data_IF_272156710642
#
_entry.id   IF_272156710642
#
_cell.length_a   1.000
_cell.length_b   1.000
_cell.length_c   1.000
_cell.angle_alpha   90.00
_cell.angle_beta   90.00
_cell.angle_gamma   90.00
#
_symmetry.space_group_name_H-M   'P 1'
#
loop_
_entity.id
_entity.type
_entity.pdbx_description
1 polymer ?
#
# COMPACT_ATOMS: atom_id res chain seq x y z
N UNK A 1 57.13 40.05 0.10
CA UNK A 1 56.34 39.29 0.70
C UNK A 1 54.57 39.72 0.07
N UNK A 2 54.29 38.38 -0.60
CA UNK A 2 52.96 37.80 -1.03
C UNK A 2 52.94 36.67 -0.86
N UNK A 3 52.76 35.99 0.09
CA UNK A 3 52.62 34.37 0.04
C UNK A 3 52.08 34.19 1.64
N UNK A 4 50.73 34.72 1.76
CA UNK A 4 49.70 34.28 2.74
C UNK A 4 48.40 34.65 2.25
N UNK A 5 48.11 34.96 0.57
CA UNK A 5 46.74 34.95 0.00
C UNK A 5 46.24 33.89 -0.58
N UNK A 6 46.88 32.95 -0.56
CA UNK A 6 46.42 31.67 -1.55
C UNK A 6 46.01 30.41 -0.50
N UNK A 7 45.85 30.19 0.68
CA UNK A 7 45.63 29.35 1.21
C UNK A 7 43.75 29.70 1.69
N UNK A 8 43.93 31.45 1.94
CA UNK A 8 42.81 31.78 2.57
C UNK A 8 41.52 31.57 1.09
N UNK A 9 42.16 31.80 0.09
CA UNK A 9 41.23 31.63 -1.11
C UNK A 9 40.58 30.20 -1.46
N UNK A 10 41.86 28.94 -1.45
CA UNK A 10 42.00 27.49 -1.79
C UNK A 10 40.18 27.69 -0.37
N UNK A 11 40.34 27.84 0.88
CA UNK A 11 39.37 27.43 1.94
C UNK A 11 37.87 28.29 1.19
N UNK A 12 37.86 29.46 0.73
CA UNK A 12 37.16 29.74 0.20
C UNK A 12 36.62 28.83 -1.04
N UNK A 13 37.27 27.98 -1.99
CA UNK A 13 37.12 27.79 -2.70
C UNK A 13 36.10 25.98 -2.07
N UNK A 14 37.02 25.15 -1.25
CA UNK A 14 36.73 24.69 -0.56
C UNK A 14 35.53 24.72 0.05
N UNK A 15 35.00 25.47 0.62
CA UNK A 15 34.20 25.84 1.23
C UNK A 15 32.57 26.18 0.49
N UNK A 16 32.84 26.92 -0.31
CA UNK A 16 32.06 27.17 -1.62
C UNK A 16 31.38 25.72 -2.24
N UNK A 17 32.44 24.62 -2.61
CA UNK A 17 31.92 23.57 -3.41
C UNK A 17 31.42 22.35 -2.15
N UNK A 18 31.69 22.47 -1.04
CA UNK A 18 31.17 22.04 0.08
C UNK A 18 29.46 22.48 0.00
N UNK A 19 29.28 23.66 0.07
CA UNK A 19 28.00 24.12 0.03
C UNK A 19 27.21 24.09 -1.06
N UNK A 20 27.92 23.83 -2.44
CA UNK A 20 27.30 23.37 -3.64
C UNK A 20 26.72 22.10 -3.71
N UNK A 21 27.34 21.55 -3.15
CA UNK A 21 27.63 19.63 -2.54
C UNK A 21 25.98 19.64 -2.03
N UNK A 22 25.94 20.52 -0.96
CA UNK A 22 24.79 20.25 -0.16
C UNK A 22 23.29 20.62 -0.75
N UNK A 23 23.57 21.68 -1.14
CA UNK A 23 21.82 22.26 -2.07
C UNK A 23 21.55 21.25 -3.32
N UNK A 24 23.06 20.26 -3.51
CA UNK A 24 21.94 19.16 -4.57
C UNK A 24 21.14 18.01 -4.39
N UNK A 25 21.48 18.22 -2.54
CA UNK A 25 20.72 16.87 -2.27
C UNK A 25 19.34 17.17 -2.10
N UNK A 26 18.53 17.84 -2.55
CA UNK A 26 17.02 18.18 -2.69
C UNK A 26 16.67 18.23 -3.79
N UNK A 27 17.30 18.20 -4.67
CA UNK A 27 16.46 17.53 -6.33
C UNK A 27 16.34 16.40 -6.51
N UNK A 28 16.66 15.29 -5.66
CA UNK A 28 16.09 14.03 -6.01
C UNK A 28 14.51 13.78 -5.74
N UNK A 29 14.09 13.60 -6.98
CA UNK A 29 12.77 13.30 -7.05
C UNK A 29 12.78 11.93 -7.02
N UNK A 30 11.86 11.47 -5.82
CA UNK A 30 12.14 9.78 -5.22
C UNK A 30 11.03 9.27 -7.25
N UNK A 31 11.82 8.08 -7.86
CA UNK A 31 11.50 7.65 -9.28
C UNK A 31 9.92 7.58 -9.31
N UNK A 32 9.74 7.88 -10.62
CA UNK A 32 7.86 7.67 -10.44
C UNK A 32 7.66 6.22 -10.12
N UNK A 33 7.06 6.01 -8.89
CA UNK A 33 6.28 4.76 -8.79
C UNK A 33 5.22 4.95 -9.76
N UNK A 34 5.17 4.41 -10.81
CA UNK A 34 3.35 4.01 -11.36
C UNK A 34 2.82 3.82 -10.22
N UNK A 35 2.03 4.64 -10.15
CA UNK A 35 0.75 4.13 -9.52
C UNK A 35 0.07 3.28 -10.22
N UNK A 36 0.05 1.93 -9.99
CA UNK A 36 -0.91 0.86 -10.13
C UNK A 36 -2.01 1.33 -9.74
N UNK A 37 -2.66 1.00 -11.20
CA UNK A 37 -4.21 1.54 -10.94
C UNK A 37 -4.99 0.39 -10.57
N UNK A 38 -6.11 0.68 -10.14
CA UNK A 38 -7.18 -0.21 -9.23
C UNK A 38 -7.66 -1.30 -10.06
N UNK A 39 -8.05 -0.91 -11.43
CA UNK A 39 -9.03 -1.23 -12.13
C UNK A 39 -7.55 -2.28 -13.23
N UNK A 40 -8.08 -3.28 -14.46
CA UNK A 40 -7.57 -4.41 -15.18
C UNK A 40 -5.77 -3.47 -15.71
N UNK A 41 -5.07 -4.95 -15.09
CA UNK A 41 -3.68 -4.67 -15.36
C UNK A 41 -3.32 -5.38 -16.35
N UNK A 42 -1.97 -4.65 -16.98
CA UNK A 42 -1.64 -5.92 -18.12
C UNK A 42 -1.14 -7.25 -17.74
N UNK A 43 -0.58 -6.64 -16.43
CA UNK A 43 -0.33 -8.32 -15.95
C UNK A 43 -1.17 -9.19 -14.98
N UNK A 44 -2.62 -9.00 -15.24
CA UNK A 44 -3.74 -9.88 -14.47
C UNK A 44 -4.70 -9.52 -15.26
N UNK A 45 -4.73 -9.62 -16.48
CA UNK A 45 -5.75 -9.52 -17.49
C UNK A 45 -6.97 -10.15 -17.35
N UNK A 46 -8.09 -9.75 -17.36
CA UNK A 46 -9.55 -10.64 -17.08
C UNK A 46 -9.76 -12.28 -18.05
N UNK A 47 -10.18 -12.66 -17.29
CA UNK A 47 -11.30 -13.53 -18.43
C UNK A 47 -11.56 -13.47 -19.34
N UNK A 48 -11.42 -14.37 -20.22
CA UNK A 48 -12.34 -14.08 -21.12
C UNK A 48 -13.69 -14.07 -21.22
N UNK A 49 -14.51 -14.93 -20.60
CA UNK A 49 -15.70 -14.44 -20.35
C UNK A 49 -15.83 -14.56 -18.83
N UNK A 50 -16.60 -12.86 -18.48
CA UNK A 50 -16.92 -12.81 -17.05
C UNK A 50 -18.06 -12.57 -16.53
N UNK A 51 -18.35 -13.14 -16.95
CA UNK A 51 -20.49 -13.54 -17.19
C UNK A 51 -20.13 -14.90 -16.77
N UNK A 52 -19.38 -15.57 -16.71
CA UNK A 52 -19.68 -17.05 -16.16
C UNK A 52 -18.97 -17.27 -15.51
N UNK A 53 -18.40 -16.30 -14.42
CA UNK A 53 -17.79 -16.30 -13.39
C UNK A 53 -18.97 -17.21 -12.01
N UNK A 54 -18.91 -17.62 -11.29
CA UNK A 54 -20.05 -18.38 -10.99
C UNK A 54 -20.23 -17.27 -9.51
N UNK A 55 -21.31 -17.17 -8.81
CA UNK A 55 -21.77 -16.52 -8.01
C UNK A 55 -21.56 -16.70 -6.85
N UNK A 56 -20.97 -16.21 -5.34
CA UNK A 56 -20.81 -16.66 -4.23
C UNK A 56 -21.84 -17.49 -3.54
N UNK A 57 -21.50 -18.85 -3.11
CA UNK A 57 -22.82 -19.08 -2.27
C UNK A 57 -22.47 -19.17 -0.79
N UNK A 58 -23.42 -18.30 0.27
CA UNK A 58 -23.27 -18.22 1.58
C UNK A 58 -23.05 -19.57 2.30
N UNK A 59 -21.71 -19.83 3.27
CA UNK A 59 -21.43 -21.35 3.59
C UNK A 59 -21.35 -20.34 5.36
N UNK A 60 -21.81 -21.40 6.06
CA UNK A 60 -21.13 -21.18 7.56
C UNK A 60 -19.04 -21.87 7.63
N UNK A 61 -18.51 -20.46 7.86
CA UNK A 61 -17.55 -21.04 8.32
C UNK A 61 -16.93 -21.10 9.41
N UNK A 62 -15.36 -21.92 10.34
CA UNK A 62 -15.11 -21.19 11.23
C UNK A 62 -14.26 -20.07 10.80
N UNK A 63 -14.13 -19.19 12.36
CA UNK A 63 -13.58 -18.21 12.51
C UNK A 63 -11.65 -18.35 11.81
N UNK A 64 -11.31 -17.57 11.29
CA UNK A 64 -10.22 -17.82 10.77
C UNK A 64 -9.11 -17.22 12.03
N UNK A 65 -8.01 -18.24 12.30
CA UNK A 65 -6.54 -18.09 13.03
C UNK A 65 -6.06 -16.55 12.76
N UNK A 66 -6.33 -15.68 11.74
CA UNK A 66 -5.95 -14.49 11.37
C UNK A 66 -6.77 -13.46 11.54
N UNK A 67 -6.61 -12.35 11.38
CA UNK A 67 -7.72 -11.05 11.36
C UNK A 67 -8.75 -10.87 12.05
N UNK A 68 -8.80 -11.42 13.35
CA UNK A 68 -9.41 -11.34 14.45
C UNK A 68 -9.15 -11.39 16.19
N UNK A 69 -8.08 -9.85 16.11
CA UNK A 69 -7.89 -9.60 17.53
C UNK A 69 -9.08 -8.89 18.32
N UNK A 70 -8.86 -9.20 19.90
CA UNK A 70 -9.63 -8.46 20.26
C UNK A 70 -9.87 -6.73 19.89
N UNK A 71 -8.57 -6.32 20.05
CA UNK A 71 -8.68 -5.54 19.34
C UNK A 71 -7.61 -4.59 18.22
N UNK A 72 -7.93 -3.57 17.57
CA UNK A 72 -7.19 -3.20 16.73
C UNK A 72 -7.43 -1.56 16.47
N UNK A 73 -5.58 -0.83 16.18
CA UNK A 73 -5.89 0.72 16.33
C UNK A 73 -5.76 1.30 14.68
N UNK A 74 -6.40 2.12 14.51
CA UNK A 74 -6.43 2.59 13.32
C UNK A 74 -6.37 4.34 13.02
N UNK A 75 -5.47 4.81 13.04
CA UNK A 75 -5.39 6.42 12.92
C UNK A 75 -5.75 7.00 14.27
N UNK A 76 -4.73 5.96 15.41
CA UNK A 76 -5.01 6.52 16.87
C UNK A 76 -6.16 6.00 17.81
N UNK A 77 -7.14 5.63 16.89
CA UNK A 77 -8.45 5.16 17.42
C UNK A 77 -8.09 3.70 17.59
N UNK A 78 -8.80 3.44 18.99
CA UNK A 78 -8.93 1.62 19.08
C UNK A 78 -10.41 1.21 18.67
N UNK A 79 -10.53 0.17 18.42
CA UNK A 79 -11.59 -0.53 17.91
C UNK A 79 -11.29 -2.21 18.46
N UNK A 80 -12.76 -2.70 18.75
CA UNK A 80 -12.69 -3.78 19.22
C UNK A 80 -13.33 -4.78 18.14
N UNK A 81 -13.30 -5.84 17.93
CA UNK A 81 -13.99 -7.04 17.49
C UNK A 81 -15.06 -7.48 17.96
N UNK A 82 -16.27 -7.76 17.24
CA UNK A 82 -17.02 -9.12 17.91
C UNK A 82 -16.54 -10.20 18.06
N UNK A 83 -17.34 -10.94 19.12
CA UNK A 83 -17.08 -11.90 19.42
C UNK A 83 -17.82 -13.00 19.00
N UNK A 84 -19.09 -12.37 18.48
CA UNK A 84 -19.48 -13.19 17.39
C UNK A 84 -20.54 -12.32 16.56
N UNK A 85 -20.74 -12.71 15.22
CA UNK A 85 -21.41 -12.24 14.34
C UNK A 85 -23.11 -12.69 14.35
N UNK A 86 -23.58 -13.23 15.39
CA UNK A 86 -25.20 -14.23 15.25
C UNK A 86 -25.97 -12.74 15.31
N UNK A 87 -26.61 -12.68 14.35
CA UNK A 87 -27.84 -11.66 14.55
C UNK A 87 -27.30 -10.33 14.26
N UNK A 88 -25.98 -10.05 13.80
CA UNK A 88 -25.09 -8.84 13.04
C UNK A 88 -26.22 -8.54 11.73
N UNK A 89 -26.39 -7.31 11.59
CA UNK A 89 -26.74 -6.78 9.94
C UNK A 89 -26.60 -5.01 10.42
N UNK A 90 -26.03 -5.14 9.07
CA UNK A 90 -25.82 -3.51 8.59
C UNK A 90 -25.73 -3.29 7.41
N UNK A 91 -26.03 -1.96 6.92
CA UNK A 91 -25.95 -1.48 5.43
C UNK A 91 -25.24 -0.20 5.42
N UNK A 92 -24.58 -0.44 4.43
CA UNK A 92 -23.54 0.41 3.88
C UNK A 92 -23.02 0.56 2.63
N UNK A 93 -21.94 1.71 2.35
CA UNK A 93 -21.24 1.31 1.11
C UNK A 93 -20.57 0.53 0.72
N UNK A 94 -20.58 0.10 -0.33
CA UNK A 94 -19.64 -1.28 -1.31
C UNK A 94 -18.63 -0.25 -2.08
N UNK A 95 -17.12 -0.94 -1.57
CA UNK A 95 -16.28 -0.84 -2.79
C UNK A 95 -15.44 -2.02 -2.97
N UNK A 96 -14.67 -1.84 -4.01
CA UNK A 96 -13.79 -3.39 -4.33
C UNK A 96 -12.41 -2.81 -4.46
N UNK A 97 -11.41 -4.09 -4.53
CA UNK A 97 -10.31 -4.34 -4.19
C UNK A 97 -9.75 -4.21 -5.64
N UNK A 98 -8.56 -3.49 -5.47
CA UNK A 98 -7.76 -3.52 -7.42
C UNK A 98 -6.91 -4.16 -6.97
N UNK A 99 -6.12 -4.07 -8.58
CA UNK A 99 -5.21 -5.33 -9.47
C UNK A 99 -3.65 -5.17 -7.99
N UNK A 100 -3.50 -4.32 -7.29
CA UNK A 100 -2.47 -4.06 -6.59
C UNK A 100 -2.40 -5.13 -5.29
N UNK A 101 -3.61 -5.45 -5.21
CA UNK A 101 -4.06 -6.77 -4.02
C UNK A 101 -3.80 -7.94 -4.13
N UNK A 102 -4.18 -8.06 -5.64
CA UNK A 102 -4.17 -9.76 -6.46
C UNK A 102 -3.15 -10.26 -6.15
N UNK A 103 -3.28 -11.76 -5.59
CA UNK A 103 -2.12 -12.89 -4.72
C UNK A 103 -1.73 -12.24 -4.26
N UNK A 104 -2.22 -11.32 -2.93
CA UNK A 104 -2.04 -11.06 -1.61
C UNK A 104 -2.58 -11.62 -0.62
N UNK A 105 -2.39 -11.81 0.33
CA UNK A 105 -2.63 -12.59 1.60
C UNK A 105 -3.87 -11.55 2.13
N UNK A 106 -4.75 -12.36 1.82
CA UNK A 106 -6.25 -11.50 2.87
C UNK A 106 -6.30 -12.22 4.74
N UNK A 107 -7.26 -11.20 5.44
CA UNK A 107 -7.31 -11.98 6.38
C UNK A 107 -8.09 -13.01 6.69
N UNK A 108 -8.19 -13.88 5.87
CA UNK A 108 -9.09 -15.39 5.97
C UNK A 108 -8.10 -16.09 5.97
N UNK A 109 -6.58 -15.49 4.67
CA UNK A 109 -5.73 -16.52 5.31
C UNK A 109 -5.05 -16.81 3.22
N UNK A 110 -6.42 -16.82 2.60
CA UNK A 110 -6.28 -17.14 1.32
C UNK A 110 -5.52 -15.84 0.49
N UNK A 111 -4.89 -16.49 -0.76
CA UNK A 111 -4.87 -14.97 -1.60
C UNK A 111 -6.00 -14.88 -2.16
N UNK A 112 -5.92 -12.94 -2.23
CA UNK A 112 -6.91 -12.44 -3.19
C UNK A 112 -6.71 -12.82 -4.82
N UNK A 113 -8.05 -12.75 -5.24
CA UNK A 113 -8.01 -13.14 -6.60
C UNK A 113 -9.69 -12.25 -6.70
N UNK A 114 -9.11 -10.98 -7.60
CA UNK A 114 -9.87 -9.88 -8.40
C UNK A 114 -10.79 -10.31 -8.81
N UNK A 115 -10.82 -11.24 -9.61
CA UNK A 115 -12.31 -12.38 -10.36
C UNK A 115 -12.66 -13.38 -9.87
N UNK A 116 -12.71 -13.73 -8.33
CA UNK A 116 -13.18 -14.26 -7.81
C UNK A 116 -14.65 -13.83 -7.22
N UNK A 117 -15.47 -14.54 -6.87
CA UNK A 117 -16.64 -13.82 -6.51
C UNK A 117 -16.41 -13.86 -5.03
N UNK A 118 -15.56 -12.87 -4.45
CA UNK A 118 -15.12 -12.63 -2.40
C UNK A 118 -15.62 -11.73 -2.17
N UNK A 119 -15.47 -11.47 -0.76
CA UNK A 119 -15.54 -9.81 -0.09
C UNK A 119 -14.98 -9.82 1.43
N UNK A 120 -14.69 -8.78 1.78
CA UNK A 120 -14.61 -8.23 3.45
C UNK A 120 -15.57 -6.97 3.98
#
# INVERSE_FOLDING_TARGET
>A
MISQSQPVLTLYRALLCLGLAILAGCSSSPGSRTSQSDGVSPYHPPPADMATIPDATPRDEPKSKYGNPSSYVVFGKRYYTLSESHGYNARGIASWYGSKFHGQRTSSGEAYDMYAMTAA
#
